data_IF_464718117052
#
_entry.id   IF_464718117052
#
_cell.length_a   1.000
_cell.length_b   1.000
_cell.length_c   1.000
_cell.angle_alpha   90.00
_cell.angle_beta   90.00
_cell.angle_gamma   90.00
#
_symmetry.space_group_name_H-M   'P 1'
#
loop_
_entity.id
_entity.type
_entity.pdbx_description
1 polymer ?
#
# COMPACT_ATOMS: atom_id res chain seq x y z
N UNK A 1 72.68 -55.85 -4.30
CA UNK A 1 72.98 -53.91 -4.23
C UNK A 1 72.84 -53.01 -5.52
N UNK A 2 71.73 -52.28 -5.98
CA UNK A 2 70.60 -51.61 -5.70
C UNK A 2 69.85 -50.78 -7.07
N UNK A 3 68.94 -51.24 -6.25
CA UNK A 3 68.11 -50.79 -7.83
C UNK A 3 67.63 -49.44 -7.78
N UNK A 4 68.07 -48.84 -8.42
CA UNK A 4 67.48 -47.33 -8.46
C UNK A 4 65.98 -46.98 -9.26
N UNK A 5 64.98 -46.69 -8.53
CA UNK A 5 63.73 -45.87 -8.63
C UNK A 5 63.78 -44.48 -8.78
N UNK A 6 63.49 -44.02 -9.93
CA UNK A 6 63.39 -42.79 -10.36
C UNK A 6 62.03 -42.46 -10.47
N UNK A 7 61.84 -41.63 -9.53
CA UNK A 7 60.41 -40.89 -9.29
C UNK A 7 60.01 -40.33 -10.01
N UNK A 8 59.22 -40.03 -11.15
CA UNK A 8 58.51 -38.78 -11.78
C UNK A 8 57.83 -38.27 -11.12
N UNK A 9 58.54 -36.56 -10.56
CA UNK A 9 57.22 -35.66 -9.57
C UNK A 9 55.99 -35.55 -11.13
N UNK A 10 55.13 -35.69 -10.17
CA UNK A 10 53.79 -35.53 -10.55
C UNK A 10 53.73 -34.02 -9.64
N UNK A 11 53.97 -32.65 -10.65
CA UNK A 11 53.44 -31.00 -10.59
C UNK A 11 51.64 -31.62 -10.64
N UNK A 12 51.27 -31.76 -9.40
CA UNK A 12 49.58 -31.38 -9.56
C UNK A 12 49.88 -29.46 -9.30
N UNK A 13 49.83 -28.92 -10.27
CA UNK A 13 49.12 -27.57 -10.47
C UNK A 13 48.23 -27.37 -10.18
N UNK A 14 47.77 -27.22 -8.69
CA UNK A 14 46.45 -26.90 -7.77
C UNK A 14 46.05 -26.20 -8.64
N UNK A 15 44.63 -26.17 -9.37
CA UNK A 15 43.70 -25.46 -9.87
C UNK A 15 43.22 -24.65 -8.57
N UNK A 16 43.22 -23.04 -8.73
CA UNK A 16 42.98 -22.36 -7.27
C UNK A 16 41.25 -22.87 -7.74
N UNK A 17 40.91 -23.04 -6.83
CA UNK A 17 39.26 -22.98 -6.50
C UNK A 17 38.95 -21.24 -5.98
N UNK A 18 38.39 -20.88 -7.44
CA UNK A 18 37.93 -19.34 -7.33
C UNK A 18 36.86 -19.98 -6.58
N UNK A 19 37.04 -19.59 -5.10
CA UNK A 19 36.11 -19.48 -4.57
C UNK A 19 34.79 -18.26 -4.99
N UNK A 20 33.88 -18.35 -5.35
CA UNK A 20 32.67 -16.99 -5.56
C UNK A 20 33.04 -16.39 -3.84
N UNK A 21 33.53 -14.71 -3.98
CA UNK A 21 33.60 -14.15 -3.09
C UNK A 21 32.01 -13.72 -2.93
N UNK A 22 31.16 -14.24 -2.06
CA UNK A 22 29.92 -13.71 -1.80
C UNK A 22 30.01 -12.39 -1.31
N UNK A 23 29.05 -11.53 -2.36
CA UNK A 23 29.59 -10.29 -1.84
C UNK A 23 28.75 -9.73 -0.51
N UNK A 24 29.86 -8.48 0.15
CA UNK A 24 29.43 -8.28 1.27
C UNK A 24 27.97 -7.44 1.38
N UNK A 25 27.08 -7.77 2.56
CA UNK A 25 25.88 -7.62 2.81
C UNK A 25 25.61 -7.34 3.79
N UNK A 26 24.52 -6.16 4.11
CA UNK A 26 23.88 -6.20 5.60
C UNK A 26 22.71 -6.18 5.28
N UNK A 27 21.87 -7.12 6.36
CA UNK A 27 20.81 -7.61 6.15
C UNK A 27 19.63 -7.37 7.39
N UNK A 28 18.49 -7.01 7.10
CA UNK A 28 17.39 -7.02 7.87
C UNK A 28 16.14 -7.92 7.75
N UNK A 29 15.81 -8.34 8.99
CA UNK A 29 14.91 -9.23 9.30
C UNK A 29 13.75 -8.44 10.25
N UNK A 30 12.40 -8.06 9.82
CA UNK A 30 11.24 -7.54 10.69
C UNK A 30 11.48 -8.25 11.93
N UNK A 31 10.93 -7.46 13.00
CA UNK A 31 10.82 -8.45 14.33
C UNK A 31 9.70 -9.75 14.09
N UNK A 32 8.34 -9.48 13.60
CA UNK A 32 7.56 -10.32 13.43
C UNK A 32 7.91 -11.25 12.21
N UNK A 33 9.00 -11.02 11.48
CA UNK A 33 9.06 -12.09 10.18
C UNK A 33 8.14 -11.90 8.92
N UNK A 34 7.90 -10.79 9.06
CA UNK A 34 6.94 -10.38 8.01
C UNK A 34 7.63 -10.07 6.82
N UNK A 35 9.13 -9.62 6.80
CA UNK A 35 9.86 -9.17 5.31
C UNK A 35 11.50 -9.35 6.13
N UNK A 36 12.17 -9.61 4.95
CA UNK A 36 13.72 -9.69 4.91
C UNK A 36 13.86 -9.12 4.06
N UNK A 37 15.20 -8.04 4.29
CA UNK A 37 15.82 -7.36 3.08
C UNK A 37 17.33 -7.18 3.35
N UNK A 38 18.04 -7.95 1.96
CA UNK A 38 19.23 -7.80 1.93
C UNK A 38 20.11 -6.64 0.94
N UNK A 39 20.95 -5.86 1.26
CA UNK A 39 21.60 -5.03 0.20
C UNK A 39 23.40 -5.34 0.07
N UNK A 40 23.79 -4.92 -0.99
CA UNK A 40 24.79 -5.27 -1.18
C UNK A 40 25.15 -3.77 -1.95
N UNK A 41 26.29 -3.23 -1.68
CA UNK A 41 26.87 -2.38 -2.10
C UNK A 41 28.23 -2.70 -3.10
N UNK A 42 28.68 -2.00 -4.61
CA UNK A 42 29.82 -2.13 -5.14
C UNK A 42 31.00 -1.48 -4.56
N UNK A 43 32.05 -1.76 -4.43
CA UNK A 43 33.77 -1.52 -3.68
C UNK A 43 33.90 -0.28 -4.77
N UNK A 44 33.17 -0.57 -5.83
CA UNK A 44 34.26 0.57 -7.53
C UNK A 44 33.19 1.90 -7.05
N UNK A 45 34.22 2.76 -6.59
CA UNK A 45 33.46 4.13 -6.28
C UNK A 45 32.66 4.68 -7.61
N UNK A 46 33.33 4.08 -9.19
CA UNK A 46 32.28 4.71 -10.35
C UNK A 46 30.68 3.76 -10.48
N UNK A 47 30.51 3.39 -9.52
CA UNK A 47 29.36 2.41 -9.54
C UNK A 47 28.43 2.71 -8.73
N UNK A 48 27.41 3.14 -9.39
CA UNK A 48 26.20 3.87 -8.81
C UNK A 48 25.26 2.71 -8.25
N UNK A 49 25.53 1.76 -8.28
CA UNK A 49 24.19 0.67 -8.15
C UNK A 49 24.17 0.65 -7.07
N UNK A 50 22.74 -0.74 -6.64
CA UNK A 50 22.96 -1.49 -5.67
C UNK A 50 22.28 -2.46 -5.66
N UNK A 51 22.32 -4.02 -5.23
CA UNK A 51 22.27 -4.75 -5.10
C UNK A 51 21.14 -5.44 -4.27
N UNK A 52 20.11 -5.43 -4.39
CA UNK A 52 19.42 -6.42 -3.24
C UNK A 52 18.43 -7.10 -3.23
N UNK A 53 18.13 -8.22 -2.20
CA UNK A 53 17.01 -8.59 -2.21
C UNK A 53 15.62 -8.73 -0.92
N UNK A 54 14.53 -9.20 -1.41
CA UNK A 54 13.17 -8.86 -0.74
C UNK A 54 13.05 -9.78 -0.44
N UNK A 55 12.18 -10.09 0.37
CA UNK A 55 11.15 -11.53 0.76
C UNK A 55 10.72 -11.17 1.46
N UNK A 56 9.25 -12.03 1.44
CA UNK A 56 8.38 -12.23 2.21
C UNK A 56 7.51 -13.44 2.55
N UNK A 57 6.72 -13.84 3.76
CA UNK A 57 5.75 -14.81 3.36
C UNK A 57 4.88 -14.76 2.73
N UNK A 58 4.14 -16.15 1.85
CA UNK A 58 3.04 -16.09 1.45
C UNK A 58 2.15 -15.86 2.35
N UNK A 59 0.90 -15.50 1.96
CA UNK A 59 -0.10 -14.80 3.04
C UNK A 59 0.18 -13.28 3.31
N UNK A 60 0.98 -12.76 3.04
CA UNK A 60 1.68 -11.34 3.40
C UNK A 60 1.01 -10.35 2.08
N UNK A 61 -0.09 -9.55 2.01
CA UNK A 61 -0.65 -8.77 0.75
C UNK A 61 0.70 -8.05 0.12
N UNK A 62 1.56 -7.12 0.80
CA UNK A 62 3.08 -6.96 0.06
C UNK A 62 4.07 -6.61 0.90
N UNK A 63 4.80 -6.63 0.68
CA UNK A 63 6.28 -5.84 1.41
C UNK A 63 6.97 -4.94 0.83
N UNK A 64 7.24 -4.03 1.76
CA UNK A 64 8.14 -2.97 1.03
C UNK A 64 9.37 -2.38 2.28
N UNK A 65 10.25 -2.32 1.22
CA UNK A 65 11.57 -1.23 2.43
C UNK A 65 11.50 0.39 1.45
N UNK A 66 11.73 1.31 2.47
CA UNK A 66 11.77 2.67 1.92
C UNK A 66 13.04 3.22 2.14
N UNK A 67 13.90 3.71 1.52
CA UNK A 67 15.30 3.81 1.13
C UNK A 67 15.49 5.53 1.68
N UNK A 68 16.19 5.62 2.36
CA UNK A 68 17.21 7.36 2.45
C UNK A 68 16.40 7.87 3.71
N UNK A 69 15.77 7.58 4.16
CA UNK A 69 15.43 8.10 6.00
C UNK A 69 14.25 7.74 6.76
N UNK A 70 13.49 8.33 7.34
CA UNK A 70 12.81 7.60 8.39
C UNK A 70 11.02 7.75 8.57
N UNK A 71 11.06 8.80 7.27
CA UNK A 71 9.43 8.70 7.59
C UNK A 71 8.93 8.40 5.83
N UNK A 72 7.75 8.57 5.24
CA UNK A 72 7.52 7.89 3.59
C UNK A 72 7.50 9.26 3.01
N UNK A 73 7.47 10.58 3.28
CA UNK A 73 8.03 11.50 2.06
C UNK A 73 9.09 11.75 1.74
N UNK A 74 9.94 11.71 0.61
CA UNK A 74 11.25 11.71 0.56
C UNK A 74 11.64 10.29 -0.01
N UNK A 75 10.74 9.20 -0.05
CA UNK A 75 11.18 7.84 -0.09
C UNK A 75 11.07 6.76 -1.04
N UNK A 76 12.43 6.32 -1.79
CA UNK A 76 12.39 5.28 -2.79
C UNK A 76 11.99 4.12 -2.22
N UNK A 77 10.57 3.22 -2.46
CA UNK A 77 10.53 2.28 -2.02
C UNK A 77 10.67 0.83 -2.98
N UNK A 78 10.93 0.23 -2.49
CA UNK A 78 11.00 -0.99 -2.93
C UNK A 78 10.05 -2.34 -2.57
N UNK A 79 9.07 -2.23 -3.56
CA UNK A 79 7.62 -3.00 -3.03
C UNK A 79 7.29 -4.40 -3.91
N UNK A 80 7.05 -5.59 -3.54
CA UNK A 80 6.99 -6.36 -3.55
C UNK A 80 5.17 -7.13 -3.31
N UNK A 81 5.00 -8.21 -4.32
CA UNK A 81 3.67 -8.64 -3.94
C UNK A 81 3.15 -10.06 -4.36
N UNK A 82 2.72 -10.47 -4.81
CA UNK A 82 2.68 -11.63 -5.68
C UNK A 82 2.06 -11.61 -6.87
N UNK A 83 2.63 -12.29 -7.95
CA UNK A 83 2.09 -12.20 -9.34
C UNK A 83 0.49 -12.70 -9.64
N UNK A 84 0.41 -12.26 -10.98
CA UNK A 84 -1.17 -13.11 -10.83
C UNK A 84 -1.29 -14.63 -10.84
N UNK A 85 -0.31 -15.11 -11.48
CA UNK A 85 -0.12 -16.92 -11.11
C UNK A 85 -0.04 -17.19 -9.73
N UNK A 86 0.46 -16.13 -9.09
CA UNK A 86 0.88 -16.47 -7.51
C UNK A 86 2.49 -17.40 -7.77
N UNK A 87 2.82 -17.71 -8.46
CA UNK A 87 4.13 -18.49 -8.87
C UNK A 87 5.31 -17.92 -8.27
N UNK A 88 5.48 -16.45 -8.63
CA UNK A 88 6.61 -15.45 -8.92
C UNK A 88 5.95 -13.69 -8.45
N UNK A 89 6.99 -13.15 -8.49
CA UNK A 89 7.09 -12.58 -7.70
C UNK A 89 6.77 -11.05 -8.73
N UNK A 90 5.76 -9.76 -8.16
CA UNK A 90 5.81 -8.30 -8.80
C UNK A 90 6.33 -7.61 -8.51
N UNK A 91 7.76 -6.75 -8.79
CA UNK A 91 8.12 -5.97 -8.44
C UNK A 91 7.72 -4.93 -8.56
N UNK A 92 7.24 -3.67 -7.49
CA UNK A 92 6.80 -2.09 -8.39
C UNK A 92 7.40 -1.05 -7.50
N UNK A 93 8.57 -0.86 -8.08
CA UNK A 93 9.32 0.44 -7.52
C UNK A 93 8.35 1.95 -7.32
N UNK A 94 8.41 2.05 -6.38
CA UNK A 94 7.32 3.19 -5.50
C UNK A 94 8.46 4.69 -5.13
N UNK A 95 7.61 6.04 -5.71
CA UNK A 95 8.28 7.15 -5.05
C UNK A 95 7.10 7.47 -4.06
N UNK A 96 7.47 8.27 -2.46
CA UNK A 96 6.45 8.02 -1.57
C UNK A 96 6.93 9.88 -1.46
N UNK A 97 5.97 10.74 -1.85
CA UNK A 97 5.97 11.87 -1.98
C UNK A 97 5.49 12.72 -0.36
N UNK A 98 4.56 11.88 0.29
CA UNK A 98 3.67 12.11 1.35
C UNK A 98 3.19 10.72 2.27
N UNK A 99 2.31 11.27 3.29
CA UNK A 99 1.59 9.68 3.79
C UNK A 99 0.41 9.14 3.28
N UNK A 100 0.28 9.17 1.81
CA UNK A 100 -0.38 8.59 1.05
C UNK A 100 -0.09 7.25 -0.03
N UNK A 101 -0.54 6.56 -0.45
CA UNK A 101 -0.46 5.35 -1.51
C UNK A 101 0.90 5.84 -2.13
N UNK A 102 2.06 5.50 -2.11
CA UNK A 102 3.25 5.66 -3.04
C UNK A 102 2.91 5.31 -4.55
N UNK A 103 3.03 6.28 -5.49
CA UNK A 103 3.09 6.10 -6.80
C UNK A 103 4.84 5.58 -7.69
N UNK A 104 4.06 4.39 -8.55
CA UNK A 104 4.47 3.90 -9.56
C UNK A 104 6.02 4.64 -10.03
N UNK A 105 7.34 4.70 -9.83
CA UNK A 105 8.43 5.35 -10.34
C UNK A 105 8.97 4.77 -12.00
N UNK A 106 8.59 5.64 -12.66
CA UNK A 106 8.77 4.66 -14.01
C UNK A 106 10.24 4.82 -14.12
N UNK A 107 10.59 5.93 -13.89
CA UNK A 107 12.53 6.19 -14.02
C UNK A 107 13.61 5.26 -13.40
N UNK A 108 12.98 4.23 -12.08
CA UNK A 108 14.03 3.51 -12.04
C UNK A 108 14.33 3.13 -12.65
N UNK A 109 15.89 2.57 -12.80
CA UNK A 109 16.64 1.56 -13.58
C UNK A 109 17.05 0.42 -12.79
N UNK A 110 16.70 -1.03 -13.45
CA UNK A 110 16.77 -1.99 -12.82
C UNK A 110 16.83 -3.10 -13.80
N UNK A 111 17.54 -3.79 -13.25
CA UNK A 111 17.46 -5.33 -13.61
C UNK A 111 17.16 -6.65 -12.61
N UNK A 112 15.83 -7.12 -13.39
CA UNK A 112 15.89 -8.42 -11.94
C UNK A 112 16.88 -9.69 -12.48
N UNK A 113 17.24 -10.29 -11.12
CA UNK A 113 18.30 -11.53 -11.05
C UNK A 113 17.39 -12.56 -10.79
N UNK A 114 16.83 -13.26 -12.06
CA UNK A 114 15.83 -14.48 -12.14
C UNK A 114 16.29 -15.61 -11.33
N UNK A 115 16.97 -15.75 -11.44
CA UNK A 115 17.46 -17.24 -10.68
C UNK A 115 17.66 -17.03 -9.24
N UNK A 116 17.51 -15.73 -8.74
CA UNK A 116 17.25 -15.72 -7.25
C UNK A 116 15.69 -15.08 -6.96
N UNK A 117 14.98 -14.46 -8.10
CA UNK A 117 13.57 -14.55 -7.74
C UNK A 117 12.48 -15.49 -8.15
N UNK A 118 11.26 -15.52 -7.44
CA UNK A 118 10.29 -16.32 -7.00
C UNK A 118 9.80 -16.76 -5.90
N UNK A 119 8.66 -18.32 -6.25
CA UNK A 119 8.48 -18.82 -4.75
C UNK A 119 9.46 -20.00 -4.34
N UNK A 120 9.45 -19.62 -3.07
CA UNK A 120 10.59 -20.41 -2.86
C UNK A 120 9.99 -21.07 -1.62
N UNK A 121 9.95 -22.49 -1.79
CA UNK A 121 9.48 -23.50 -0.70
C UNK A 121 8.08 -23.52 -0.45
N UNK A 122 7.41 -23.31 -1.53
CA UNK A 122 5.94 -22.91 -1.10
C UNK A 122 5.27 -21.76 -0.18
N UNK A 123 6.65 -21.24 0.26
CA UNK A 123 6.44 -20.12 1.57
C UNK A 123 7.03 -19.38 1.61
N UNK A 124 7.90 -18.26 1.11
CA UNK A 124 8.59 -17.30 0.66
C UNK A 124 8.16 -16.71 -0.13
N UNK A 125 8.05 -15.71 -1.24
CA UNK A 125 8.51 -14.70 -2.22
C UNK A 125 9.52 -14.09 -1.95
N UNK A 126 10.68 -14.20 -2.68
CA UNK A 126 12.17 -13.56 -2.83
C UNK A 126 12.23 -12.92 -4.03
N UNK A 127 12.45 -11.93 -4.11
CA UNK A 127 12.80 -11.07 -5.45
C UNK A 127 14.33 -10.39 -5.33
N UNK A 128 15.08 -10.24 -6.18
CA UNK A 128 16.10 -10.02 -6.49
C UNK A 128 17.13 -9.20 -7.57
N UNK A 129 17.28 -8.24 -7.82
CA UNK A 129 17.71 -6.95 -8.69
C UNK A 129 18.89 -6.73 -8.48
N UNK A 130 19.39 -5.66 -9.58
CA UNK A 130 20.70 -4.81 -8.95
C UNK A 130 19.52 -3.85 -9.80
N UNK A 131 19.60 -2.46 -8.74
CA UNK A 131 19.33 -1.21 -9.23
C UNK A 131 19.96 0.16 -9.52
N UNK A 132 20.30 0.34 -11.12
CA UNK A 132 21.20 1.31 -11.49
C UNK A 132 20.96 2.70 -11.11
N UNK A 133 22.11 3.03 -10.69
CA UNK A 133 22.38 4.24 -10.11
C UNK A 133 21.06 5.00 -9.18
N UNK A 134 20.66 4.13 -8.20
CA UNK A 134 19.78 3.89 -7.41
C UNK A 134 20.04 5.16 -6.35
N UNK A 135 21.26 5.74 -5.69
CA UNK A 135 21.92 6.18 -4.83
C UNK A 135 21.04 7.53 -4.50
N UNK A 136 20.69 7.94 -5.61
CA UNK A 136 19.59 8.99 -5.21
C UNK A 136 18.42 9.62 -6.21
N UNK A 137 17.56 9.98 -5.80
CA UNK A 137 16.21 10.05 -6.68
C UNK A 137 15.45 11.42 -6.82
N UNK A 138 14.26 12.04 -6.94
CA UNK A 138 13.78 13.20 -6.57
C UNK A 138 13.46 12.84 -5.47
N UNK A 139 13.79 13.48 -4.24
CA UNK A 139 13.31 13.90 -2.86
C UNK A 139 14.43 13.26 -1.60
N UNK A 140 15.54 12.15 -2.53
CA UNK A 140 16.35 11.59 -1.57
C UNK A 140 17.04 11.14 -1.93
N UNK A 141 18.19 10.43 -0.59
CA UNK A 141 19.58 9.51 -1.18
C UNK A 141 19.92 8.45 0.00
N UNK A 142 20.83 7.92 -0.47
CA UNK A 142 21.06 6.85 0.44
C UNK A 142 22.64 7.37 0.37
N UNK A 143 23.38 7.39 2.37
CA UNK A 143 24.84 7.41 2.00
C UNK A 143 25.77 6.09 2.05
N UNK A 144 26.01 5.58 1.15
CA UNK A 144 26.97 4.71 1.06
C UNK A 144 28.13 4.44 2.27
N UNK A 145 28.60 5.53 2.85
CA UNK A 145 30.05 5.58 3.48
C UNK A 145 29.39 5.25 5.14
N UNK A 146 28.16 5.64 5.56
CA UNK A 146 27.24 5.43 6.93
C UNK A 146 27.32 4.19 7.32
N UNK A 147 27.30 4.16 8.41
CA UNK A 147 27.56 3.10 9.58
C UNK A 147 25.39 2.92 9.88
N UNK A 148 25.14 3.84 9.61
CA UNK A 148 23.82 3.77 10.04
C UNK A 148 22.69 4.39 9.19
N UNK A 149 22.97 4.06 7.98
CA UNK A 149 21.96 4.76 7.04
C UNK A 149 20.65 4.43 7.40
N UNK A 150 19.63 5.34 7.30
CA UNK A 150 18.24 4.81 7.67
C UNK A 150 17.79 4.24 6.61
N UNK A 151 16.53 3.60 6.87
CA UNK A 151 15.33 2.50 5.89
C UNK A 151 14.14 2.95 6.96
N UNK A 152 13.27 2.64 6.24
CA UNK A 152 11.92 2.59 6.67
C UNK A 152 11.36 0.87 6.48
N UNK A 153 10.56 0.11 7.13
CA UNK A 153 9.71 -1.52 5.98
C UNK A 153 8.50 -1.21 6.41
N UNK A 154 7.66 -1.62 5.62
CA UNK A 154 6.33 -1.98 6.08
C UNK A 154 5.74 -3.26 5.71
N UNK A 155 4.34 -3.74 6.00
CA UNK A 155 4.19 -4.83 4.82
C UNK A 155 2.29 -4.62 5.50
N UNK A 156 1.77 -4.88 4.52
CA UNK A 156 0.38 -5.38 4.20
C UNK A 156 -0.25 -5.91 4.80
N UNK A 157 -1.91 -6.00 5.51
CA UNK A 157 -2.17 -7.09 6.13
C UNK A 157 -2.16 -8.19 5.68
N UNK A 158 -3.12 -9.38 6.25
CA UNK A 158 -3.09 -10.74 5.39
C UNK A 158 -3.83 -10.40 4.15
N UNK A 159 -3.22 -11.61 2.69
CA UNK A 159 -4.14 -11.66 1.77
C UNK A 159 -2.88 -11.31 1.01
N UNK A 160 -3.59 -11.41 -0.15
CA UNK A 160 -2.63 -12.19 -1.61
C UNK A 160 -3.13 -10.72 -2.83
N UNK A 161 -2.25 -10.34 -3.38
CA UNK A 161 -2.47 -9.09 -4.50
C UNK A 161 -2.76 -9.88 -5.89
N UNK A 162 -2.32 -10.81 -6.36
CA UNK A 162 -2.46 -11.54 -7.65
C UNK A 162 -2.13 -10.93 -8.55
N UNK A 163 -1.05 -9.75 -9.21
CA UNK A 163 -1.21 -8.86 -9.98
C UNK A 163 0.32 -8.80 -10.93
N UNK A 164 0.22 -8.77 -11.80
CA UNK A 164 1.53 -9.04 -12.65
C UNK A 164 1.67 -6.75 -12.90
N UNK A 165 0.68 -6.06 -12.76
CA UNK A 165 0.35 -4.96 -12.81
C UNK A 165 1.55 -3.93 -11.69
N UNK A 166 2.33 -3.28 -12.05
CA UNK A 166 3.54 -3.09 -11.41
C UNK A 166 2.83 -1.53 -10.85
N UNK A 167 1.31 -0.89 -11.20
CA UNK A 167 0.83 0.10 -10.82
C UNK A 167 -0.55 -0.51 -9.49
N UNK A 168 -0.34 -1.44 -9.28
CA UNK A 168 -1.72 -2.06 -8.67
C UNK A 168 -1.86 -1.65 -7.36
N UNK A 169 -3.05 -1.19 -6.64
CA UNK A 169 -3.41 -0.37 -6.01
C UNK A 169 -3.05 -0.70 -5.07
N UNK A 170 -2.56 -0.52 -3.50
CA UNK A 170 -2.54 -1.73 -2.60
C UNK A 170 -2.66 -0.57 -1.01
N UNK A 171 -3.63 -2.17 -0.14
CA UNK A 171 -4.06 -1.41 0.89
C UNK A 171 -3.22 -0.74 1.97
N UNK A 172 -3.28 0.40 3.13
CA UNK A 172 -2.53 0.68 4.10
C UNK A 172 -1.57 -0.34 4.70
N UNK A 173 -0.33 0.05 5.01
CA UNK A 173 0.41 -1.14 5.86
C UNK A 173 -0.08 -1.40 7.05
N UNK A 174 -0.52 -3.21 7.34
CA UNK A 174 -0.45 -3.65 8.93
C UNK A 174 0.65 -3.37 9.64
N UNK A 175 1.73 -3.64 9.21
CA UNK A 175 2.99 -3.30 10.22
C UNK A 175 4.22 -2.44 9.64
N UNK A 176 4.80 -1.68 10.40
CA UNK A 176 5.55 -0.12 9.89
C UNK A 176 6.58 -0.35 11.32
N UNK A 177 8.21 0.14 10.44
CA UNK A 177 9.11 0.87 11.70
C UNK A 177 10.44 0.83 10.95
N UNK A 178 10.74 1.57 11.60
CA UNK A 178 12.08 2.06 10.89
C UNK A 178 13.63 1.30 11.43
N UNK A 179 14.55 1.54 10.31
CA UNK A 179 15.85 0.57 10.99
C UNK A 179 16.71 1.28 10.33
N UNK A 180 18.41 1.12 10.92
CA UNK A 180 19.44 1.45 10.72
C UNK A 180 20.09 0.36 9.72
N UNK A 181 20.99 0.92 8.24
CA UNK A 181 22.06 -0.77 8.23
C UNK A 181 23.42 0.35 7.93
N UNK A 182 24.31 -0.96 8.62
CA UNK A 182 25.66 -0.32 7.94
C UNK A 182 25.96 -0.32 6.25
N UNK A 183 26.58 0.82 5.73
CA UNK A 183 26.81 0.91 4.67
C UNK A 183 27.82 0.41 3.82
N UNK A 184 28.62 0.53 5.28
CA UNK A 184 29.77 0.39 5.35
C UNK A 184 30.32 -1.28 4.97
N UNK A 185 29.76 -1.92 6.42
CA UNK A 185 29.48 -3.52 6.00
C UNK A 185 28.84 -4.12 4.86
N UNK A 186 28.06 -3.37 4.06
CA UNK A 186 27.40 -3.65 2.98
C UNK A 186 28.51 -3.94 1.62
N UNK A 187 29.60 -2.85 1.49
CA UNK A 187 30.03 -2.71 0.42
C UNK A 187 31.43 -4.06 0.65
N UNK A 188 31.35 -4.07 -1.15
CA UNK A 188 32.03 -5.42 -1.50
C UNK A 188 32.12 -5.66 -2.64
N UNK A 189 32.86 -6.70 -3.28
CA UNK A 189 32.73 -7.27 -4.74
C UNK A 189 31.03 -6.95 -4.86
N UNK A 190 30.75 -6.48 -7.05
CA UNK A 190 29.58 -6.36 -6.88
C UNK A 190 28.97 -7.94 -6.84
N UNK A 191 27.81 -8.02 -6.85
CA UNK A 191 27.08 -9.44 -6.51
C UNK A 191 25.72 -9.25 -6.00
N UNK A 192 25.01 -10.30 -6.25
CA UNK A 192 23.56 -10.68 -5.97
C UNK A 192 23.93 -10.62 -3.83
N UNK A 193 22.49 -10.11 -3.25
CA UNK A 193 22.60 -10.77 -2.38
C UNK A 193 21.90 -11.72 -2.06
N UNK A 194 21.91 -12.62 -0.76
CA UNK A 194 21.54 -13.87 -0.81
C UNK A 194 20.70 -13.62 0.61
N UNK A 195 19.36 -13.93 0.63
CA UNK A 195 18.46 -14.38 1.34
C UNK A 195 18.16 -15.75 1.37
N UNK A 196 18.45 -16.54 1.95
CA UNK A 196 18.06 -17.79 2.09
C UNK A 196 16.90 -17.97 3.24
N UNK A 197 15.94 -18.03 3.15
CA UNK A 197 14.76 -18.67 4.11
C UNK A 197 14.72 -19.39 5.48
N UNK A 198 15.77 -20.23 5.33
CA UNK A 198 16.22 -20.73 6.50
C UNK A 198 18.06 -20.03 7.60
N UNK A 199 18.49 -18.81 6.94
CA UNK A 199 19.46 -18.44 7.35
C UNK A 199 18.85 -16.40 7.58
N UNK A 200 18.04 -16.22 6.88
CA UNK A 200 17.46 -14.46 7.25
C UNK A 200 16.14 -14.65 8.64
N UNK A 201 17.13 -15.42 9.52
CA UNK A 201 16.53 -15.21 11.03
C UNK A 201 16.77 -14.05 11.67
N UNK A 202 18.08 -13.28 11.47
CA UNK A 202 18.73 -12.77 12.71
C UNK A 202 19.28 -11.56 11.50
N UNK A 203 19.10 -10.16 11.64
CA UNK A 203 19.94 -8.99 11.23
C UNK A 203 21.58 -9.05 11.23
N UNK A 204 21.68 -8.24 10.34
CA UNK A 204 23.14 -8.62 10.19
C UNK A 204 23.69 -7.37 9.15
N UNK A 205 24.33 -6.80 9.90
CA UNK A 205 25.12 -5.36 9.81
C UNK A 205 23.50 -4.14 9.58
N UNK A 206 22.53 -4.56 10.22
CA UNK A 206 21.30 -3.69 10.43
C UNK A 206 21.08 -3.56 11.72
N UNK A 207 20.00 -2.76 12.09
CA UNK A 207 19.40 -2.62 13.50
C UNK A 207 18.15 -1.64 13.43
N UNK A 208 16.88 -2.30 14.14
CA UNK A 208 15.96 -1.91 13.88
C UNK A 208 16.07 -0.24 15.12
N UNK A 209 15.15 0.64 14.49
CA UNK A 209 15.36 1.63 15.02
C UNK A 209 13.82 2.07 15.80
N UNK A 210 13.35 2.27 17.42
CA UNK A 210 12.30 2.48 17.77
C UNK A 210 11.20 1.48 17.87
N UNK A 211 9.94 1.26 17.75
CA UNK A 211 9.20 0.74 18.12
C UNK A 211 8.34 0.51 17.04
N UNK A 212 8.06 -0.95 16.75
CA UNK A 212 7.26 -1.10 15.60
C UNK A 212 6.03 -1.03 15.83
N UNK A 213 5.31 -0.45 14.53
CA UNK A 213 3.43 -0.05 14.85
C UNK A 213 3.11 -1.17 13.91
N UNK A 214 1.83 -1.81 14.65
CA UNK A 214 1.20 -2.79 13.78
C UNK A 214 -0.55 -2.85 14.00
N UNK A 215 -1.14 -3.44 13.29
CA UNK A 215 -2.42 -3.44 13.69
C UNK A 215 -3.06 -2.59 13.11
N UNK A 216 -2.35 -1.55 12.05
CA UNK A 216 -3.14 -0.57 10.68
C UNK A 216 -4.26 -0.57 10.11
N UNK A 217 -5.35 -0.22 10.21
CA UNK A 217 -6.16 -0.22 9.18
C UNK A 217 -6.93 1.02 9.04
N UNK A 218 -7.72 1.48 7.56
CA UNK A 218 -7.94 2.26 7.33
C UNK A 218 -9.33 2.66 7.91
N UNK A 219 -9.23 2.83 8.68
CA UNK A 219 -10.73 3.84 9.58
C UNK A 219 -10.69 4.69 9.01
N UNK A 220 -10.67 5.80 8.02
CA UNK A 220 -11.34 6.35 6.97
C UNK A 220 -12.80 5.87 6.58
N UNK A 221 -11.90 4.77 5.74
CA UNK A 221 -12.45 4.63 4.89
C UNK A 221 -13.92 3.06 5.75
N UNK A 222 -13.19 3.17 7.04
CA UNK A 222 -15.01 2.19 7.66
C UNK A 222 -15.49 3.34 8.55
N UNK A 223 -15.24 4.11 8.59
CA UNK A 223 -16.28 5.62 9.15
C UNK A 223 -17.16 6.08 8.71
N UNK A 224 -16.27 6.20 7.27
CA UNK A 224 -17.17 6.72 5.87
C UNK A 224 -18.27 5.11 5.42
N UNK A 225 -18.12 4.35 5.68
CA UNK A 225 -18.65 2.81 5.17
C UNK A 225 -20.24 3.15 6.54
N UNK A 226 -19.94 3.28 7.38
CA UNK A 226 -20.52 3.28 8.85
C UNK A 226 -21.53 4.34 8.94
N UNK A 227 -21.44 5.80 8.49
CA UNK A 227 -22.19 6.75 8.34
C UNK A 227 -23.07 6.85 7.00
N UNK A 228 -22.26 6.17 5.95
CA UNK A 228 -23.26 6.20 4.67
C UNK A 228 -24.25 5.07 4.78
N UNK A 229 -23.87 3.58 5.12
CA UNK A 229 -24.65 2.83 5.56
C UNK A 229 -25.60 3.20 6.59
N UNK A 230 -25.04 4.04 7.74
CA UNK A 230 -26.58 3.94 8.77
C UNK A 230 -27.32 4.85 8.03
N UNK A 231 -26.84 5.98 7.43
CA UNK A 231 -27.78 7.16 6.98
C UNK A 231 -28.84 6.47 5.78
N UNK A 232 -28.31 5.59 4.71
CA UNK A 232 -28.69 5.86 3.98
C UNK A 232 -30.17 3.78 3.85
N UNK A 233 -29.76 3.15 4.68
CA UNK A 233 -30.23 1.90 5.11
C UNK A 233 -30.92 1.84 6.31
N UNK A 234 -30.70 3.04 7.14
CA UNK A 234 -31.56 3.04 8.64
C UNK A 234 -32.04 4.24 8.37
N UNK A 235 -31.29 5.47 8.70
CA UNK A 235 -31.88 6.70 9.39
C UNK A 235 -33.09 7.20 8.37
N UNK A 236 -32.77 7.68 6.64
CA UNK A 236 -33.47 7.53 5.66
C UNK A 236 -34.67 6.84 5.35
N UNK A 237 -35.26 5.76 5.19
CA UNK A 237 -36.07 5.02 5.81
C UNK A 237 -36.94 5.24 6.97
N UNK A 238 -36.47 4.87 7.59
CA UNK A 238 -36.90 5.62 8.87
C UNK A 238 -37.84 6.97 8.89
N UNK A 239 -36.95 7.78 8.67
CA UNK A 239 -37.68 9.08 8.25
C UNK A 239 -39.13 8.86 7.60
N UNK A 240 -38.75 8.24 6.42
CA UNK A 240 -39.82 8.03 5.61
C UNK A 240 -41.47 7.43 6.53
N UNK A 241 -40.90 6.25 7.50
CA UNK A 241 -41.66 5.85 7.87
C UNK A 241 -42.75 6.67 9.14
N UNK A 242 -41.77 7.78 9.87
CA UNK A 242 -42.49 8.50 10.53
C UNK A 242 -43.43 9.21 9.48
N UNK A 243 -43.39 9.88 8.57
CA UNK A 243 -44.15 10.09 7.85
C UNK A 243 -45.74 9.34 7.53
N UNK A 244 -45.36 8.14 6.83
CA UNK A 244 -46.43 7.28 6.51
C UNK A 244 -46.82 6.65 7.83
N UNK A 245 -46.79 6.54 9.21
CA UNK A 245 -47.50 5.79 9.88
C UNK A 245 -48.10 7.22 10.62
N UNK A 246 -47.02 8.10 11.38
CA UNK A 246 -47.63 8.70 12.29
C UNK A 246 -48.01 10.48 11.80
N UNK A 247 -47.85 10.13 10.06
CA UNK A 247 -47.69 11.90 9.68
C UNK A 247 -47.14 12.77 10.12
N UNK A 248 -46.29 12.83 10.79
CA UNK A 248 -45.49 13.56 12.00
C UNK A 248 -44.43 14.52 11.16
N UNK A 249 -45.14 15.39 10.18
CA UNK A 249 -43.97 16.18 9.50
C UNK A 249 -43.00 17.07 10.00
N UNK A 250 -43.11 17.21 11.07
CA UNK A 250 -42.15 17.81 11.71
C UNK A 250 -40.53 16.95 12.62
N UNK A 251 -40.99 15.80 12.56
CA UNK A 251 -40.28 14.70 12.87
C UNK A 251 -39.41 14.25 11.99
N UNK A 252 -40.12 13.83 10.89
CA UNK A 252 -39.57 13.81 9.74
C UNK A 252 -38.73 14.83 9.20
N UNK A 253 -38.96 16.10 9.30
CA UNK A 253 -37.90 17.23 8.75
C UNK A 253 -36.72 17.22 9.49
N UNK A 254 -37.40 16.94 11.12
CA UNK A 254 -35.82 16.83 12.00
C UNK A 254 -35.08 15.52 12.38
N UNK A 255 -35.65 14.09 11.22
CA UNK A 255 -35.04 13.39 11.18
C UNK A 255 -34.38 12.90 9.76
N UNK A 256 -35.12 13.98 8.75
CA UNK A 256 -34.01 13.69 7.68
C UNK A 256 -33.14 14.94 7.56
N UNK A 257 -33.22 15.97 8.26
CA UNK A 257 -31.72 16.75 9.24
C UNK A 257 -30.76 16.49 10.09
N UNK A 258 -31.38 15.23 10.43
CA UNK A 258 -30.16 14.55 11.24
C UNK A 258 -29.10 13.56 10.50
N UNK A 259 -30.18 12.96 9.35
CA UNK A 259 -29.47 12.15 8.04
C UNK A 259 -28.84 12.50 7.20
N UNK A 260 -29.01 14.24 7.15
CA UNK A 260 -28.33 15.25 6.33
C UNK A 260 -26.73 15.41 7.08
N UNK A 261 -27.26 15.63 7.87
CA UNK A 261 -25.48 15.90 8.64
C UNK A 261 -24.67 14.66 8.55
N UNK A 262 -24.97 13.50 9.17
CA UNK A 262 -24.25 12.44 8.74
C UNK A 262 -23.44 11.83 7.46
N UNK A 263 -24.58 12.38 6.25
CA UNK A 263 -24.03 12.01 5.16
C UNK A 263 -22.70 12.92 4.61
N UNK A 264 -23.24 14.56 5.48
CA UNK A 264 -22.30 15.42 4.67
C UNK A 264 -21.02 15.24 5.90
N UNK A 265 -20.46 14.82 6.72
CA UNK A 265 -19.74 13.95 7.57
C UNK A 265 -19.51 12.38 6.65
N UNK A 266 -20.03 11.62 6.66
CA UNK A 266 -19.54 10.35 5.45
C UNK A 266 -19.31 10.65 4.14
N UNK A 267 -19.62 12.09 3.77
CA UNK A 267 -19.45 12.28 2.25
C UNK A 267 -17.84 13.34 2.81
N UNK A 268 -17.55 13.78 3.32
CA UNK A 268 -16.03 14.35 3.61
C UNK A 268 -15.21 13.77 3.84
N UNK A 269 -15.55 12.48 4.55
CA UNK A 269 -14.48 11.57 5.09
C UNK A 269 -14.40 10.65 3.38
N UNK A 270 -15.42 10.56 2.75
CA UNK A 270 -15.61 9.58 1.51
C UNK A 270 -14.42 10.52 0.49
N UNK A 271 -14.47 11.86 0.47
CA UNK A 271 -13.52 12.75 -0.27
C UNK A 271 -11.94 12.74 0.01
N UNK A 272 -12.24 12.28 1.40
CA UNK A 272 -10.14 12.11 2.21
C UNK A 272 -9.58 11.26 1.64
N UNK A 273 -10.52 9.67 2.08
CA UNK A 273 -10.19 8.48 1.73
C UNK A 273 -9.97 8.50 0.43
N UNK A 274 -10.32 9.00 -0.88
CA UNK A 274 -10.18 8.91 -2.18
C UNK A 274 -8.83 9.82 -2.49
N UNK A 275 -8.37 10.61 -1.75
CA UNK A 275 -7.15 11.32 -1.80
C UNK A 275 -6.04 10.50 -1.43
N UNK A 276 -6.21 9.44 -0.74
CA UNK A 276 -5.21 8.67 0.48
C UNK A 276 -4.43 7.16 -1.06
N UNK A 277 -5.37 7.01 -1.97
CA UNK A 277 -4.76 6.01 -2.49
C UNK A 277 -5.16 6.17 -4.60
N UNK A 278 -4.23 5.85 -4.95
CA UNK A 278 -3.78 5.82 -6.51
C UNK A 278 -4.82 5.40 -6.80
N UNK A 279 -5.48 4.34 -6.77
CA UNK A 279 -7.02 3.69 -7.15
C UNK A 279 -8.27 4.94 -7.65
N UNK A 280 -8.08 5.86 -6.40
CA UNK A 280 -9.25 6.47 -5.71
C UNK A 280 -8.73 7.93 -5.85
N UNK A 281 -7.54 8.64 -6.32
CA UNK A 281 -7.57 10.49 -6.44
C UNK A 281 -7.54 10.63 -7.41
N UNK A 282 -8.39 10.48 -8.49
CA UNK A 282 -8.70 11.36 -9.95
C UNK A 282 -10.14 11.38 -9.86
N UNK A 283 -11.06 10.46 -9.14
CA UNK A 283 -12.43 10.86 -8.65
C UNK A 283 -13.35 9.97 -9.75
N UNK A 284 -12.71 9.19 -10.40
CA UNK A 284 -12.91 8.80 -11.60
C UNK A 284 -13.74 7.48 -11.46
N UNK A 285 -13.75 6.54 -10.30
CA UNK A 285 -14.59 5.49 -10.10
C UNK A 285 -16.08 5.74 -10.38
N UNK A 286 -16.87 4.40 -10.57
CA UNK A 286 -18.20 4.88 -10.71
C UNK A 286 -18.88 4.81 -9.35
N UNK A 287 -18.10 4.55 -8.20
CA UNK A 287 -18.53 5.07 -6.54
C UNK A 287 -18.61 6.18 -6.46
N UNK A 288 -17.46 6.96 -7.08
CA UNK A 288 -17.48 8.21 -6.38
C UNK A 288 -18.49 8.98 -7.28
N UNK A 289 -18.22 8.83 -9.00
CA UNK A 289 -19.15 9.88 -9.60
C UNK A 289 -20.45 9.40 -9.27
N UNK A 290 -21.40 8.07 -8.78
CA UNK A 290 -22.63 8.33 -8.38
C UNK A 290 -22.79 9.24 -7.05
N UNK A 291 -21.92 8.63 -5.86
CA UNK A 291 -21.45 9.37 -4.61
C UNK A 291 -21.85 10.53 -4.38
N UNK A 292 -21.20 11.38 -5.73
CA UNK A 292 -21.23 12.59 -5.66
C UNK A 292 -22.42 13.33 -6.21
N UNK A 293 -23.22 12.94 -7.29
CA UNK A 293 -24.21 12.78 -7.96
C UNK A 293 -25.54 12.66 -6.91
N UNK A 294 -25.38 11.66 -5.84
CA UNK A 294 -26.26 11.24 -4.87
C UNK A 294 -26.33 12.40 -3.62
N UNK A 295 -25.11 13.07 -3.51
CA UNK A 295 -25.02 13.86 -2.43
C UNK A 295 -25.73 15.13 -2.41
N UNK A 296 -25.51 16.02 -4.03
CA UNK A 296 -26.16 16.93 -4.86
C UNK A 296 -27.76 16.54 -4.74
N UNK A 297 -27.95 15.35 -5.04
CA UNK A 297 -29.67 15.54 -4.97
C UNK A 297 -30.13 15.50 -3.83
N UNK A 298 -29.33 15.08 -2.49
CA UNK A 298 -29.81 15.06 -1.53
C UNK A 298 -29.85 16.54 -0.63
N UNK A 299 -28.92 17.20 -1.20
CA UNK A 299 -28.97 18.96 -0.81
C UNK A 299 -30.18 19.47 -1.69
N UNK A 300 -30.24 19.08 -2.84
CA UNK A 300 -31.98 19.93 -3.64
C UNK A 300 -32.62 18.79 -3.15
N UNK A 301 -32.85 17.60 -2.77
CA UNK A 301 -33.85 17.14 -2.00
C UNK A 301 -34.13 17.62 -0.51
N UNK A 302 -33.55 18.01 -0.13
CA UNK A 302 -33.48 18.51 1.48
C UNK A 302 -33.81 19.80 1.49
N UNK A 303 -33.50 20.80 0.15
CA UNK A 303 -34.52 22.38 -0.10
C UNK A 303 -35.76 22.40 -0.39
N UNK A 304 -35.70 21.14 -1.57
CA UNK A 304 -37.17 20.99 -2.03
C UNK A 304 -37.97 20.50 -0.64
N UNK A 305 -38.06 19.76 -0.32
CA UNK A 305 -38.66 19.51 1.09
C UNK A 305 -38.97 20.53 2.07
N UNK A 306 -38.15 21.63 2.50
CA UNK A 306 -38.45 22.77 3.34
C UNK A 306 -38.81 24.12 2.39
N UNK A 307 -38.84 23.98 1.18
CA UNK A 307 -39.72 24.78 0.28
C UNK A 307 -40.75 24.49 0.19
N UNK A 308 -41.27 23.55 -0.10
CA UNK A 308 -42.79 22.59 -0.32
C UNK A 308 -43.15 22.82 0.93
N UNK A 309 -43.18 22.49 2.09
CA UNK A 309 -43.50 22.07 3.16
C UNK A 309 -44.07 23.50 3.84
N UNK A 310 -42.72 24.91 3.71
CA UNK A 310 -43.39 26.03 3.87
C UNK A 310 -44.25 26.76 3.49
N UNK A 311 -44.51 26.51 1.60
CA UNK A 311 -45.66 26.50 0.72
C UNK A 311 -47.03 26.18 1.55
N UNK A 312 -46.81 25.04 1.82
CA UNK A 312 -48.09 23.83 1.96
C UNK A 312 -48.73 24.71 3.22
N UNK A 313 -47.90 25.11 4.44
CA UNK A 313 -47.97 25.79 5.54
C UNK A 313 -49.12 27.29 5.07
N UNK A 314 -48.79 27.84 4.26
CA UNK A 314 -49.22 29.03 3.73
C UNK A 314 -50.52 29.21 3.33
N UNK A 315 -50.50 27.97 2.42
CA UNK A 315 -51.69 27.78 1.22
C UNK A 315 -52.77 27.06 1.65
N UNK A 316 -51.96 25.90 2.82
CA UNK A 316 -53.25 25.16 3.08
C UNK A 316 -53.56 23.80 1.26
N UNK A 317 -52.47 23.66 0.84
CA UNK A 317 -52.81 23.53 -0.32
C UNK A 317 -51.93 22.31 -1.20
N UNK A 318 -52.13 21.47 -1.75
CA UNK A 318 -51.21 20.51 -2.75
C UNK A 318 -49.87 21.59 -3.40
N UNK A 319 -49.01 21.40 -3.37
CA UNK A 319 -47.57 21.84 -4.24
C UNK A 319 -46.93 21.32 -5.56
N UNK A 320 -46.82 21.92 -6.47
CA UNK A 320 -46.42 21.06 -7.53
C UNK A 320 -44.56 20.59 -7.27
N UNK A 321 -44.16 21.18 -6.06
CA UNK A 321 -43.12 20.72 -5.77
C UNK A 321 -43.10 19.22 -5.03
N UNK A 322 -44.45 19.36 -4.78
CA UNK A 322 -44.47 17.52 -3.72
C UNK A 322 -44.01 16.50 -4.52
N UNK A 323 -44.52 16.59 -5.94
CA UNK A 323 -44.82 15.22 -6.46
C UNK A 323 -42.83 15.12 -7.03
N UNK A 324 -42.32 15.89 -7.20
CA UNK A 324 -41.07 16.12 -7.57
C UNK A 324 -40.01 15.68 -6.30
N UNK A 325 -40.20 16.06 -5.25
CA UNK A 325 -39.49 15.89 -3.94
C UNK A 325 -40.08 14.06 -3.49
N UNK A 326 -40.95 13.87 -4.09
CA UNK A 326 -41.37 12.18 -3.88
C UNK A 326 -40.33 11.33 -4.64
N UNK A 327 -40.34 11.55 -5.85
CA UNK A 327 -39.41 11.03 -6.95
C UNK A 327 -38.29 11.24 -6.89
N UNK A 328 -38.05 12.54 -6.95
CA UNK A 328 -36.37 12.62 -6.30
C UNK A 328 -35.79 12.23 -5.23
N UNK A 329 -36.61 11.59 -4.02
CA UNK A 329 -36.38 11.09 -2.71
C UNK A 329 -36.56 9.54 -3.34
N UNK A 330 -37.24 9.36 -4.31
CA UNK A 330 -36.29 7.28 -4.53
C UNK A 330 -36.01 7.19 -5.37
N UNK A 331 -35.56 8.16 -6.63
CA UNK A 331 -34.52 7.87 -7.11
C UNK A 331 -32.81 7.88 -6.38
N UNK A 332 -32.92 9.07 -5.14
CA UNK A 332 -31.68 8.72 -4.20
C UNK A 332 -31.60 8.16 -3.20
N UNK A 333 -32.87 7.17 -2.86
CA UNK A 333 -32.61 5.74 -2.19
C UNK A 333 -32.03 4.82 -2.97
N UNK A 334 -32.70 4.38 -4.15
CA UNK A 334 -31.81 4.07 -5.59
C UNK A 334 -30.66 4.29 -5.60
N UNK A 335 -30.08 4.75 -6.17
CA UNK A 335 -28.91 5.15 -6.33
C UNK A 335 -28.12 5.03 -5.42
N UNK A 336 -28.06 5.42 -4.05
CA UNK A 336 -27.42 6.06 -3.23
C UNK A 336 -27.30 3.78 -2.17
N UNK A 337 -28.28 3.48 -2.42
CA UNK A 337 -28.02 1.66 -2.57
C UNK A 337 -27.09 1.24 -3.47
N UNK A 338 -27.46 1.48 -4.71
CA UNK A 338 -26.87 0.76 -5.94
C UNK A 338 -25.13 0.98 -5.29
N UNK A 339 -24.95 2.36 -5.44
CA UNK A 339 -23.41 3.41 -4.77
C UNK A 339 -22.72 2.22 -3.92
N UNK A 340 -23.72 1.60 -2.97
CA UNK A 340 -23.18 1.06 -1.60
C UNK A 340 -22.45 0.09 -2.26
N UNK A 341 -22.66 -0.96 -3.24
CA UNK A 341 -22.18 -2.07 -3.88
C UNK A 341 -21.14 -1.80 -4.55
N UNK A 342 -20.74 -0.42 -5.17
CA UNK A 342 -19.48 -0.28 -6.39
C UNK A 342 -18.19 0.20 -5.32
#
# INVERSE_FOLDING_TARGET
MVKSFHLAGAVLAAAGLISPSLAAQSTFVSPSQSLAFGLSIPDDATNDDLYFSLAMPTGEYWAAVGLGNDRMSGTLVFMIYSSASGENVTFSPRLATSNTEPEYYSSLDYETLTDNTGLVDDATYVYSAVCHNCRKWPGGSIDVTSKAQKFIFATGPAGDVRSDNQRESVKIHYEHGTFTMDMVHATGAAGPTTLNSTTAVYDYGATLVGQVTEGMTDWVAVVHAVFMVGCFVVLMPFGVLILRVGQWVRWHGFHQGVAMVGVIIGFGLGIKTSTLYNRSKNFSNPHQIIGLLVFFFLLGQFVLGCMHHRKFKKTQQPTKLAPIHVWLGRLILVLGFVNGFL
#
